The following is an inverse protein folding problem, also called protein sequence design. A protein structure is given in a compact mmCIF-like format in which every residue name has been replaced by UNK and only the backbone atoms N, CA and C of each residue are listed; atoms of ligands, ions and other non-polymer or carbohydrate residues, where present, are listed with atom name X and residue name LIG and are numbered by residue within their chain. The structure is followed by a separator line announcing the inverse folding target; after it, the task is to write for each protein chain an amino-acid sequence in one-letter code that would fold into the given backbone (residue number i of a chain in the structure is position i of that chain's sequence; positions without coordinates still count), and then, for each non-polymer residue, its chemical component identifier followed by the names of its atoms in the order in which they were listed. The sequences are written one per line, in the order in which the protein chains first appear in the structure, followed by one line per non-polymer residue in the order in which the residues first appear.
data_IF_753872932834
#
_entry.id   IF_753872932834
#
_cell.length_a   1.000
_cell.length_b   1.000
_cell.length_c   1.000
_cell.angle_alpha   90.00
_cell.angle_beta   90.00
_cell.angle_gamma   90.00
#
_symmetry.space_group_name_H-M   'P 1'
#
loop_
_entity.id
_entity.type
_entity.pdbx_description
1 polymer ?
#
# COMPACT_ATOMS: atom_id res chain seq x y z
N UNK A 1 -6.94 14.70 7.33
CA UNK A 1 -7.62 15.44 6.17
C UNK A 1 -8.87 15.29 5.84
N UNK A 2 -9.45 14.18 5.52
CA UNK A 2 -10.67 13.56 5.05
C UNK A 2 -12.11 14.32 6.26
N UNK A 3 -11.08 13.78 7.78
CA UNK A 3 -12.07 14.44 8.57
C UNK A 3 -12.48 16.07 8.56
N UNK A 4 -10.94 16.90 8.59
CA UNK A 4 -10.87 18.04 8.87
C UNK A 4 -12.02 18.89 7.60
N UNK A 5 -11.88 18.20 6.52
CA UNK A 5 -12.37 19.02 5.83
C UNK A 5 -13.58 18.28 4.89
N UNK A 6 -14.42 17.40 5.48
CA UNK A 6 -15.54 16.53 5.17
C UNK A 6 -15.44 15.74 3.71
N UNK A 7 -14.20 15.45 3.70
CA UNK A 7 -13.88 14.62 2.21
C UNK A 7 -14.67 13.40 2.37
N UNK A 8 -14.66 12.32 1.65
CA UNK A 8 -14.89 11.01 1.52
C UNK A 8 -13.46 9.86 1.75
N UNK A 9 -13.64 9.56 2.43
CA UNK A 9 -11.70 8.55 2.37
C UNK A 9 -12.10 6.91 1.76
N UNK A 10 -11.78 7.11 0.77
CA UNK A 10 -11.32 6.04 0.58
C UNK A 10 -10.09 5.12 1.23
N UNK A 11 -10.00 4.13 1.50
CA UNK A 11 -9.00 3.08 2.66
C UNK A 11 -8.52 2.11 1.69
N UNK A 12 -7.62 1.73 0.93
CA UNK A 12 -7.69 0.67 -0.12
C UNK A 12 -7.32 -0.69 0.29
N UNK A 13 -7.28 -0.48 1.76
CA UNK A 13 -6.18 -2.08 2.30
C UNK A 13 -8.00 -2.46 2.94
N UNK A 14 -8.57 -1.57 4.01
CA UNK A 14 -10.24 -2.05 3.67
C UNK A 14 -10.65 -2.88 3.20
N UNK A 15 -10.81 -2.44 2.06
CA UNK A 15 -11.04 -2.68 1.06
C UNK A 15 -10.85 -4.16 0.25
N UNK A 16 -9.95 -4.69 0.61
CA UNK A 16 -9.15 -5.99 0.28
C UNK A 16 -9.82 -7.51 0.08
N UNK A 17 -10.47 -7.30 1.20
CA UNK A 17 -11.11 -8.68 1.87
C UNK A 17 -12.66 -8.44 0.84
N UNK A 18 -13.35 -7.49 0.77
CA UNK A 18 -14.28 -7.30 0.42
C UNK A 18 -13.73 -7.30 -1.92
N UNK A 19 -13.00 -6.72 -1.87
CA UNK A 19 -12.72 -6.78 -3.35
C UNK A 19 -12.70 -8.40 -3.73
N UNK A 20 -11.85 -9.54 -2.58
CA UNK A 20 -11.26 -10.54 -2.96
C UNK A 20 -12.82 -11.21 -2.96
N UNK A 21 -13.82 -11.24 -2.69
CA UNK A 21 -15.32 -11.46 -2.62
C UNK A 21 -15.70 -11.69 -4.05
N UNK A 22 -14.99 -10.67 -4.97
CA UNK A 22 -15.75 -10.09 -5.86
C UNK A 22 -15.02 -10.94 -7.23
N UNK A 23 -13.84 -10.85 -6.68
CA UNK A 23 -12.84 -11.43 -8.20
C UNK A 23 -12.84 -12.59 -8.33
N UNK A 24 -11.98 -13.16 -9.46
CA UNK A 24 -12.81 -14.21 -9.89
C UNK A 24 -11.05 -14.74 -9.81
N UNK A 25 -11.14 -15.82 -9.85
CA UNK A 25 -9.93 -16.79 -9.49
C UNK A 25 -9.18 -17.09 -11.09
N UNK A 26 -10.23 -17.05 -12.31
CA UNK A 26 -9.19 -17.05 -13.49
C UNK A 26 -8.63 -15.76 -14.27
N UNK A 27 -8.87 -14.87 -13.91
CA UNK A 27 -8.83 -13.59 -14.11
C UNK A 27 -7.61 -12.78 -12.95
N UNK A 28 -8.01 -13.24 -11.67
CA UNK A 28 -7.06 -12.20 -10.88
C UNK A 28 -6.71 -13.76 -9.63
N UNK A 29 -5.83 -14.28 -11.06
CA UNK A 29 -5.35 -15.48 -9.67
C UNK A 29 -4.65 -15.65 -8.21
N UNK A 30 -3.99 -14.54 -8.22
CA UNK A 30 -2.88 -14.44 -7.31
C UNK A 30 -3.61 -13.24 -5.73
N UNK A 31 -4.94 -12.77 -6.55
CA UNK A 31 -5.86 -12.32 -5.15
C UNK A 31 -6.43 -13.77 -4.73
N UNK A 32 -6.94 -14.30 -5.71
CA UNK A 32 -7.34 -15.95 -5.45
C UNK A 32 -6.65 -16.63 -4.74
N UNK A 33 -5.17 -16.62 -4.65
CA UNK A 33 -4.68 -17.83 -4.31
C UNK A 33 -4.71 -17.95 -3.10
N UNK A 34 -4.31 -19.35 -2.66
CA UNK A 34 -4.80 -19.86 -1.25
C UNK A 34 -3.24 -20.32 -1.07
N UNK A 35 -3.04 -20.23 0.26
CA UNK A 35 -1.66 -21.18 0.56
C UNK A 35 -2.20 -22.45 1.69
N UNK A 36 -1.86 -23.23 2.15
CA UNK A 36 -1.76 -24.48 2.70
C UNK A 36 -1.79 -24.10 4.36
N UNK A 37 -0.70 -23.45 4.79
CA UNK A 37 -0.18 -22.80 5.81
C UNK A 37 0.39 -21.30 5.96
N UNK A 38 0.40 -20.62 7.16
CA UNK A 38 1.17 -19.91 7.39
C UNK A 38 2.74 -19.50 7.52
N UNK A 39 2.78 -21.05 7.50
CA UNK A 39 4.42 -21.35 7.02
C UNK A 39 4.85 -21.53 5.74
N UNK A 40 4.10 -21.91 4.62
CA UNK A 40 4.22 -22.03 3.05
C UNK A 40 4.16 -20.65 2.67
N UNK A 41 3.21 -19.72 3.23
CA UNK A 41 2.65 -18.16 2.64
C UNK A 41 4.27 -17.04 3.52
N UNK A 42 4.99 -17.21 4.55
CA UNK A 42 5.62 -16.73 4.39
C UNK A 42 7.50 -17.14 4.58
N UNK A 43 7.10 -18.51 4.66
CA UNK A 43 8.78 -18.71 4.08
C UNK A 43 8.90 -19.36 2.37
N UNK A 44 8.20 -18.20 1.61
CA UNK A 44 8.52 -17.93 -0.03
C UNK A 44 10.03 -17.34 0.25
N UNK A 45 10.58 -17.72 -1.10
CA UNK A 45 11.40 -16.56 -1.21
C UNK A 45 11.08 -15.11 -1.09
N UNK A 46 11.79 -14.31 -0.80
CA UNK A 46 11.79 -13.00 -0.55
C UNK A 46 10.97 -12.21 -1.70
N UNK A 47 11.88 -12.48 -3.25
CA UNK A 47 11.47 -11.86 -4.36
C UNK A 47 10.22 -12.65 -5.19
N UNK A 48 10.16 -13.94 -4.68
CA UNK A 48 9.05 -14.46 -5.22
C UNK A 48 7.41 -14.06 -4.47
N UNK A 49 7.95 -13.94 -2.75
CA UNK A 49 6.97 -12.90 -2.30
C UNK A 49 6.22 -11.50 -2.59
N UNK A 50 7.37 -10.57 -2.61
CA UNK A 50 7.20 -9.18 -3.50
C UNK A 50 6.32 -9.44 -4.60
N UNK A 51 7.21 -10.35 -5.63
CA UNK A 51 6.28 -10.35 -6.57
C UNK A 51 4.88 -10.46 -6.78
N UNK A 52 4.58 -11.65 -5.75
CA UNK A 52 3.18 -12.15 -5.80
C UNK A 52 2.38 -10.97 -5.08
N UNK A 53 2.67 -10.29 -4.01
CA UNK A 53 2.21 -9.14 -3.59
C UNK A 53 1.38 -8.44 -4.54
N UNK A 54 2.92 -7.93 -5.26
CA UNK A 54 2.32 -6.96 -6.51
C UNK A 54 1.58 -7.18 -7.72
N UNK A 55 1.76 -8.68 -7.87
CA UNK A 55 0.44 -8.76 -8.71
C UNK A 55 -0.69 -8.94 -8.34
N UNK A 56 -1.21 -9.46 -7.30
CA UNK A 56 -2.42 -9.12 -6.67
C UNK A 56 -2.52 -7.75 -6.42
N UNK A 57 -1.82 -6.98 -6.01
CA UNK A 57 -2.14 -5.13 -6.23
C UNK A 57 -2.52 -4.94 -7.30
N UNK A 58 -1.84 -5.43 -8.62
CA UNK A 58 -1.79 -5.22 -9.80
C UNK A 58 -3.56 -5.65 -10.45
N UNK A 59 -3.88 -6.87 -9.83
CA UNK A 59 -5.56 -7.33 -10.11
C UNK A 59 -6.37 -6.82 -9.27
N UNK A 60 -6.20 -5.85 -7.95
CA UNK A 60 -7.18 -5.82 -7.28
C UNK A 60 -7.37 -3.89 -7.54
N UNK A 61 -6.20 -3.78 -8.34
CA UNK A 61 -6.77 -2.01 -9.00
C UNK A 61 -7.31 -2.11 -9.51
N UNK A 62 -7.74 -3.21 -10.63
CA UNK A 62 -9.13 -3.19 -11.72
C UNK A 62 -10.24 -2.76 -10.92
N UNK A 63 -10.52 -3.69 -9.79
CA UNK A 63 -11.60 -3.31 -8.80
C UNK A 63 -11.92 -2.59 -8.19
N UNK A 64 -10.75 -1.90 -7.56
CA UNK A 64 -10.85 -0.38 -6.99
C UNK A 64 -10.65 0.93 -8.02
N UNK A 65 -10.56 0.86 -9.24
CA UNK A 65 -10.50 1.84 -10.34
C UNK A 65 -12.30 2.00 -10.41
N UNK A 66 -12.94 0.16 -10.71
CA UNK A 66 -14.39 1.02 -11.05
C UNK A 66 -15.04 1.09 -9.64
N UNK A 67 -14.76 0.27 -8.34
CA UNK A 67 -15.54 1.67 -7.41
C UNK A 67 -15.38 3.37 -7.12
N UNK A 68 -13.99 3.30 -7.81
CA UNK A 68 -13.47 5.21 -7.40
C UNK A 68 -14.53 5.86 -8.28
N UNK A 69 -14.77 4.96 -9.53
CA UNK A 69 -15.93 5.77 -10.49
C UNK A 69 -17.23 6.03 -9.87
N UNK A 70 -17.57 4.94 -9.60
CA UNK A 70 -18.69 4.96 -9.01
C UNK A 70 -18.68 6.32 -7.69
N UNK A 71 -18.03 5.45 -6.99
CA UNK A 71 -18.14 6.78 -5.78
C UNK A 71 -18.01 8.08 -6.46
N UNK A 72 -17.15 8.35 -7.09
CA UNK A 72 -16.95 10.19 -7.62
C UNK A 72 -17.90 10.50 -8.36
N UNK A 73 -19.23 10.16 -8.42
CA UNK A 73 -20.38 10.72 -9.27
C UNK A 73 -20.83 11.50 -8.15
N UNK A 74 -20.71 10.98 -6.78
CA UNK A 74 -20.90 11.72 -5.07
C UNK A 74 -20.54 13.09 -4.59
N UNK A 75 -19.27 13.12 -5.38
CA UNK A 75 -18.39 14.19 -4.68
C UNK A 75 -16.85 13.65 -4.87
N UNK A 76 -15.91 14.51 -4.37
CA UNK A 76 -14.62 14.38 -4.22
C UNK A 76 -14.49 13.28 -3.31
N UNK A 77 -13.15 12.69 -3.58
CA UNK A 77 -12.67 11.44 -2.79
C UNK A 77 -11.54 11.54 -2.64
N UNK A 78 -10.51 11.49 -1.23
CA UNK A 78 -9.20 11.26 -0.64
C UNK A 78 -8.85 9.53 -1.18
N UNK A 79 -8.00 9.40 -1.67
CA UNK A 79 -7.91 8.00 -1.82
C UNK A 79 -6.57 7.74 -1.23
N UNK A 80 -6.72 6.89 0.12
CA UNK A 80 -5.65 6.12 0.50
C UNK A 80 -4.87 4.61 0.40
N UNK A 81 -4.15 4.37 -0.86
CA UNK A 81 -4.06 3.03 -0.90
C UNK A 81 -2.61 3.19 -1.79
N UNK A 82 -2.31 2.01 -2.57
CA UNK A 82 -1.04 1.47 -3.11
C UNK A 82 -1.14 0.92 -4.57
N UNK A 83 -1.18 1.79 -5.11
CA UNK A 83 -1.51 2.24 -6.60
C UNK A 83 0.20 1.78 -7.51
N UNK A 84 0.38 1.32 -8.21
CA UNK A 84 0.88 1.33 -9.50
C UNK A 84 1.22 2.62 -9.83
N UNK A 85 2.43 3.06 -9.81
CA UNK A 85 3.05 4.55 -10.40
C UNK A 85 2.66 4.36 -12.28
N UNK A 86 2.99 3.29 -12.72
CA UNK A 86 2.07 3.21 -13.64
C UNK A 86 0.74 3.54 -14.14
N UNK A 87 -0.03 2.70 -13.23
CA UNK A 87 -1.46 3.54 -13.60
C UNK A 87 -1.82 4.34 -13.27
N UNK A 88 -1.21 5.36 -11.95
CA UNK A 88 -1.46 6.19 -11.14
C UNK A 88 -1.43 7.80 -12.58
N UNK A 89 0.00 7.28 -13.85
CA UNK A 89 0.45 8.41 -14.68
C UNK A 89 -1.16 8.08 -16.00
N UNK A 90 -1.59 7.01 -15.83
CA UNK A 90 -2.74 7.00 -16.83
C UNK A 90 -4.05 7.63 -16.45
N UNK A 91 -4.17 7.54 -15.25
CA UNK A 91 -5.58 7.70 -14.81
C UNK A 91 -5.87 8.93 -13.86
N UNK A 92 -4.94 9.67 -13.52
CA UNK A 92 -4.57 11.39 -12.26
C UNK A 92 -3.17 12.11 -13.21
N UNK A 93 -3.54 12.87 -12.88
CA UNK A 93 -2.42 14.48 -12.92
C UNK A 93 -1.23 14.58 -11.94
N UNK A 94 -0.40 15.37 -12.23
CA UNK A 94 0.57 15.33 -10.70
C UNK A 94 0.47 15.91 -9.33
N UNK A 95 -0.90 16.79 -10.00
CA UNK A 95 -1.26 17.92 -8.61
C UNK A 95 -2.43 16.79 -7.74
N UNK A 96 -2.37 15.54 -8.28
CA UNK A 96 -3.90 15.06 -7.77
C UNK A 96 -2.95 13.96 -7.24
N UNK A 97 -1.82 13.63 -6.84
CA UNK A 97 -1.06 12.13 -6.56
C UNK A 97 0.44 12.33 -5.83
N UNK A 98 0.44 11.71 -4.04
CA UNK A 98 1.58 12.54 -3.84
C UNK A 98 2.27 11.01 -3.43
N UNK A 99 3.42 10.66 -3.42
CA UNK A 99 3.14 9.54 -2.17
C UNK A 99 4.06 9.86 -1.39
N UNK A 100 3.92 8.82 -0.32
CA UNK A 100 4.85 8.87 0.73
C UNK A 100 5.72 7.69 1.29
N UNK A 101 6.86 8.12 1.30
CA UNK A 101 7.90 7.00 0.85
C UNK A 101 8.69 6.77 1.85
N UNK A 102 9.03 5.75 2.86
CA UNK A 102 10.11 5.60 3.69
C UNK A 102 10.83 4.91 3.28
N UNK A 103 12.58 4.83 3.29
CA UNK A 103 13.55 3.96 3.52
C UNK A 103 13.09 2.58 4.36
N UNK A 104 14.32 1.42 4.30
CA UNK A 104 14.43 0.59 5.19
C UNK A 104 14.41 0.83 6.35
N UNK A 105 14.92 1.28 7.22
CA UNK A 105 15.32 1.61 8.40
C UNK A 105 13.88 2.71 9.59
N UNK A 106 13.56 3.24 8.62
CA UNK A 106 12.33 3.75 9.09
C UNK A 106 11.42 2.82 9.16
N UNK A 107 10.97 1.97 7.89
CA UNK A 107 10.15 0.66 7.71
C UNK A 107 10.74 -0.40 8.92
N UNK A 108 11.79 -0.59 9.05
CA UNK A 108 11.97 -1.65 10.47
C UNK A 108 11.79 -1.38 11.42
N UNK A 109 11.77 0.08 11.62
CA UNK A 109 11.53 0.57 12.92
C UNK A 109 10.27 0.48 13.56
N UNK A 110 9.24 0.67 13.08
CA UNK A 110 8.02 1.35 12.96
C UNK A 110 7.14 0.36 12.01
N UNK A 111 7.35 -1.02 11.17
CA UNK A 111 6.09 -1.54 11.01
C UNK A 111 5.60 -2.24 11.84
N UNK A 112 6.07 -3.58 12.18
CA UNK A 112 5.21 -4.23 13.35
C UNK A 112 4.57 -3.46 14.85
N UNK A 113 5.32 -2.52 14.70
CA UNK A 113 4.53 -1.04 15.76
C UNK A 113 3.38 -1.03 15.94
N UNK A 114 3.00 -0.74 14.07
CA UNK A 114 1.15 0.03 14.16
C UNK A 114 0.63 -1.51 14.65
N UNK A 115 -0.54 -0.65 14.66
CA UNK A 115 -1.94 -1.44 15.23
C UNK A 115 -2.39 -2.83 14.07
N UNK A 116 -2.33 -2.22 13.03
CA UNK A 116 -3.04 -2.81 11.77
C UNK A 116 -2.28 -4.23 11.40
N UNK A 117 -0.75 -4.44 12.11
CA UNK A 117 0.41 -5.38 12.01
C UNK A 117 -0.04 -6.25 12.99
N UNK A 118 -0.51 -6.41 14.05
CA UNK A 118 -1.00 -7.20 15.47
C UNK A 118 -1.03 -7.85 15.20
N UNK A 119 -1.80 -8.68 14.52
CA UNK A 119 -2.62 -9.91 13.73
C UNK A 119 -1.46 -10.82 13.16
N UNK A 120 -0.43 -10.07 12.15
CA UNK A 120 0.40 -10.30 11.62
C UNK A 120 1.71 -11.00 11.97
N UNK A 121 1.73 -10.16 13.16
CA UNK A 121 3.28 -10.12 14.09
C UNK A 121 2.92 -11.31 15.10
N UNK A 122 1.47 -11.77 15.66
CA UNK A 122 0.80 -12.84 16.41
C UNK A 122 1.19 -14.27 15.39
N UNK A 123 0.75 -13.92 14.28
CA UNK A 123 1.02 -15.10 13.76
C UNK A 123 2.19 -15.25 13.11
N UNK A 124 3.14 -14.63 12.91
CA UNK A 124 4.68 -14.60 12.41
C UNK A 124 5.48 -15.23 13.66
N UNK A 125 4.98 -15.07 15.17
CA UNK A 125 5.31 -15.42 16.67
C UNK A 125 5.71 -16.79 16.59
N UNK A 126 4.05 -17.02 15.81
CA UNK A 126 3.47 -18.89 16.06
C UNK A 126 4.34 -19.86 14.97
N UNK A 127 5.18 -19.09 13.92
CA UNK A 127 5.82 -20.26 13.47
C UNK A 127 6.98 -21.00 13.63
N UNK A 128 7.31 -21.55 13.21
CA UNK A 128 8.75 -22.53 13.29
C UNK A 128 9.97 -21.93 13.56
N UNK A 129 10.35 -20.74 13.38
CA UNK A 129 11.09 -19.80 12.99
C UNK A 129 10.67 -18.79 13.22
N UNK A 130 10.58 -17.98 14.30
CA UNK A 130 9.78 -16.76 13.94
C UNK A 130 10.56 -15.39 13.17
N UNK A 131 11.72 -15.04 14.12
CA UNK A 131 12.71 -13.98 13.54
C UNK A 131 13.25 -14.46 12.35
N UNK A 132 13.22 -15.43 11.41
CA UNK A 132 13.61 -15.94 10.30
C UNK A 132 12.47 -15.60 9.30
N UNK A 133 11.02 -15.98 9.65
CA UNK A 133 9.97 -15.33 9.16
C UNK A 133 9.83 -13.26 9.12
N UNK A 134 9.88 -13.15 10.00
CA UNK A 134 10.17 -11.31 10.25
C UNK A 134 10.58 -10.74 9.18
N UNK A 135 12.23 -11.86 9.32
CA UNK A 135 13.46 -11.06 8.26
C UNK A 135 12.55 -11.21 6.68
N UNK A 136 12.23 -12.67 6.48
CA UNK A 136 11.66 -12.52 5.37
C UNK A 136 10.78 -11.72 5.21
N UNK A 137 9.49 -11.17 5.48
CA UNK A 137 8.71 -9.97 5.67
C UNK A 137 9.65 -8.93 4.74
N UNK A 138 10.66 -8.23 5.84
CA UNK A 138 11.24 -7.02 5.11
C UNK A 138 12.33 -7.66 4.07
N UNK A 139 12.44 -8.16 3.47
CA UNK A 139 13.39 -8.78 2.73
C UNK A 139 12.20 -8.79 1.67
N UNK A 140 11.66 -9.19 1.62
CA UNK A 140 10.37 -9.17 0.70
C UNK A 140 9.70 -7.35 0.31
N UNK A 141 9.77 -6.35 1.77
CA UNK A 141 9.51 -5.15 1.27
C UNK A 141 10.62 -4.38 0.70
N UNK A 142 11.98 -4.74 1.00
CA UNK A 142 12.95 -4.04 0.57
C UNK A 142 13.29 -4.55 -1.15
N UNK A 143 12.83 -5.37 -1.70
CA UNK A 143 12.63 -5.70 -2.55
C UNK A 143 11.57 -5.19 -3.68
N UNK A 144 10.18 -4.90 -2.76
CA UNK A 144 9.28 -3.79 -3.34
C UNK A 144 9.52 -2.92 -3.53
N UNK A 145 10.29 -2.47 -2.65
CA UNK A 145 10.62 -0.35 -2.27
C UNK A 145 11.67 -0.14 -3.29
N UNK A 146 12.70 -0.54 -3.40
CA UNK A 146 13.80 -0.53 -4.53
C UNK A 146 12.76 -0.07 -6.23
N UNK A 147 12.39 -1.31 -6.14
CA UNK A 147 11.51 -0.92 -7.43
C UNK A 147 10.69 0.06 -7.64
N UNK A 148 9.40 0.78 -6.71
CA UNK A 148 9.07 1.49 -6.25
C UNK A 148 9.33 2.73 -6.41
N UNK A 149 10.91 3.08 -5.70
CA UNK A 149 11.88 3.94 -5.48
C UNK A 149 11.87 4.85 -7.17
N UNK A 150 12.28 3.99 -7.69
CA UNK A 150 13.29 4.50 -8.83
C UNK A 150 11.77 5.00 -9.98
N UNK A 151 10.67 3.78 -9.67
CA UNK A 151 9.67 4.40 -10.42
C UNK A 151 8.97 5.96 -10.40
N UNK A 152 9.06 5.52 -9.24
CA UNK A 152 8.44 6.91 -8.37
C UNK A 152 8.94 8.45 -8.43
N UNK A 153 10.65 8.42 -8.25
CA UNK A 153 11.58 8.93 -8.57
C UNK A 153 11.43 10.01 -10.21
N UNK A 154 11.53 9.20 -11.08
CA UNK A 154 11.31 9.05 -13.02
C UNK A 154 10.12 9.44 -12.82
N UNK A 155 9.07 9.40 -11.93
CA UNK A 155 7.06 9.64 -12.51
C UNK A 155 7.28 11.42 -12.57
N UNK A 156 7.57 11.97 -12.29
CA UNK A 156 6.98 13.66 -12.02
C UNK A 156 6.06 14.08 -11.03
N UNK A 157 5.97 12.64 -10.10
CA UNK A 157 4.55 12.62 -9.37
C UNK A 157 5.68 13.69 -8.29
N UNK A 158 5.12 14.36 -7.18
CA UNK A 158 5.27 14.47 -5.69
C UNK A 158 5.45 13.34 -4.83
N UNK A 159 6.72 13.63 -3.99
CA UNK A 159 6.74 12.35 -3.43
C UNK A 159 7.46 12.92 -2.10
N UNK A 160 7.64 12.70 -0.64
CA UNK A 160 8.10 12.84 0.30
C UNK A 160 8.86 11.85 0.94
N UNK A 161 9.95 11.71 1.35
CA UNK A 161 10.56 10.67 1.95
C UNK A 161 10.23 11.04 3.99
N UNK A 162 9.76 9.70 4.22
CA UNK A 162 10.30 9.86 5.89
C UNK A 162 10.95 9.23 6.79
N UNK A 163 11.55 9.75 7.16
CA UNK A 163 12.66 9.30 8.51
C UNK A 163 12.44 8.50 9.57
N UNK A 164 12.67 8.07 10.57
CA UNK A 164 11.91 7.61 11.93
C UNK A 164 11.35 8.38 12.66
N UNK A 165 11.59 9.66 12.29
CA UNK A 165 10.96 10.70 13.52
C UNK A 165 9.94 11.68 12.80
N UNK A 166 9.38 11.12 11.56
CA UNK A 166 8.54 12.41 11.33
C UNK A 166 8.04 13.51 11.78
N UNK A 167 8.21 14.33 10.95
CA UNK A 167 7.58 15.59 11.27
C UNK A 167 5.84 15.43 10.94
N UNK A 168 5.00 15.01 11.01
CA UNK A 168 3.62 14.83 10.70
C UNK A 168 3.26 15.84 10.92
N UNK A 169 3.27 16.77 11.43
CA UNK A 169 2.41 18.07 10.96
C UNK A 169 2.96 18.57 9.97
N UNK A 170 4.28 18.91 9.40
CA UNK A 170 5.05 19.96 8.68
C UNK A 170 4.47 18.78 7.23
N UNK A 171 4.61 17.28 7.23
CA UNK A 171 4.04 16.48 6.28
C UNK A 171 2.64 16.60 5.66
N UNK A 172 1.42 16.98 7.19
CA UNK A 172 0.08 17.01 7.17
C UNK A 172 0.18 18.73 5.84
N UNK A 173 0.73 19.72 6.35
CA UNK A 173 0.65 20.95 5.73
C UNK A 173 1.34 21.14 4.40
N UNK A 174 2.01 20.09 3.64
CA UNK A 174 2.80 19.89 2.85
C UNK A 174 1.62 18.91 1.58
N UNK A 175 1.28 17.91 2.22
CA UNK A 175 0.13 17.27 1.40
C UNK A 175 -1.21 17.93 1.00
N UNK A 176 -1.52 19.13 2.51
CA UNK A 176 -2.76 19.62 2.33
C UNK A 176 -2.19 21.28 1.40
N UNK A 177 -1.43 21.58 1.03
CA UNK A 177 -1.01 22.66 0.16
C UNK A 177 -1.21 22.16 -1.18
N UNK A 178 -0.18 20.67 -1.25
CA UNK A 178 -0.69 20.09 -2.68
C UNK A 178 -1.88 19.87 -3.65
N UNK A 179 -3.00 19.42 -2.55
CA UNK A 179 -4.12 19.25 -2.76
C UNK A 179 -5.00 20.47 -3.16
N UNK A 180 -4.25 21.60 -2.82
CA UNK A 180 -4.75 23.18 -2.45
C UNK A 180 -6.04 22.85 -1.86
N UNK A 181 -5.89 22.03 -0.33
CA UNK A 181 -6.70 22.00 0.78
C UNK A 181 -6.91 23.39 1.24
N UNK A 182 -7.46 24.69 1.59
CA UNK A 182 -7.39 25.63 2.39
C UNK A 182 -7.77 25.34 3.36
N UNK A 183 -7.95 26.11 4.48
CA UNK A 183 -8.63 26.26 5.85
C UNK A 183 -9.52 27.24 5.57
#
# INVERSE_FOLDING_TARGET
MSAKYGITLYNWDEKYTEHKKISDAAHQPFMNKNYGSWEEYFSRPPDEYAEAIRRSINEQVEIAVVELISMATKGGIVVDGIFPCHVLKRISGSGRVIFLMADMEAVRSDYFSRSDKEDMLECLNGLQNPQQAIENVFLSIEHSLSRDFDEVRASGFRWIMRDQKPDWDGIRQMVERHFQFTE
#
